data_IF_340604092707
#
_entry.id   IF_340604092707
#
_cell.length_a   1.000
_cell.length_b   1.000
_cell.length_c   1.000
_cell.angle_alpha   90.00
_cell.angle_beta   90.00
_cell.angle_gamma   90.00
#
_symmetry.space_group_name_H-M   'P 1'
#
loop_
_entity.id
_entity.type
_entity.pdbx_description
1 polymer ?
#
# COMPACT_ATOMS: atom_id res chain seq x y z
N UNK A 1 21.83 8.60 -32.84
CA UNK A 1 23.31 8.47 -31.92
C UNK A 1 22.65 6.64 -31.46
N UNK A 2 24.16 5.75 -31.95
CA UNK A 2 23.70 4.30 -31.63
C UNK A 2 24.19 4.08 -30.33
N UNK A 3 23.89 3.36 -29.61
CA UNK A 3 24.71 2.51 -28.45
C UNK A 3 24.01 0.55 -28.04
N UNK A 4 24.67 0.49 -26.82
CA UNK A 4 24.72 -0.96 -26.48
C UNK A 4 24.61 -0.93 -24.94
N UNK A 5 23.78 -2.16 -24.52
CA UNK A 5 23.58 -2.33 -23.63
C UNK A 5 23.31 -4.14 -23.22
N UNK A 6 24.45 -4.47 -22.10
CA UNK A 6 24.26 -6.20 -22.18
C UNK A 6 24.61 -6.65 -23.34
N UNK A 7 23.72 -7.15 -23.76
CA UNK A 7 23.75 -8.28 -25.07
C UNK A 7 23.02 -7.46 -25.66
N UNK A 8 22.05 -6.41 -25.71
CA UNK A 8 21.53 -5.48 -26.76
C UNK A 8 22.66 -4.64 -27.43
N UNK A 9 22.57 -4.76 -28.50
CA UNK A 9 23.94 -3.88 -29.25
C UNK A 9 23.00 -2.86 -30.20
N UNK A 10 23.01 -2.23 -30.72
CA UNK A 10 22.55 -1.25 -32.15
C UNK A 10 21.53 -0.76 -31.91
N UNK A 11 21.91 -0.13 -30.65
CA UNK A 11 19.95 0.65 -29.95
C UNK A 11 20.52 1.94 -30.68
N UNK A 12 19.02 2.35 -31.58
CA UNK A 12 18.97 3.72 -31.95
C UNK A 12 18.15 4.64 -31.04
N UNK A 13 19.43 5.82 -30.69
CA UNK A 13 18.51 6.99 -30.19
C UNK A 13 18.37 7.69 -30.99
N UNK A 14 17.06 8.31 -31.11
CA UNK A 14 16.60 8.77 -31.80
C UNK A 14 16.13 10.57 -31.56
N UNK A 15 16.00 11.31 -32.30
CA UNK A 15 15.46 12.87 -31.76
C UNK A 15 14.60 13.39 -32.35
N UNK A 16 13.58 12.51 -32.74
CA UNK A 16 12.04 12.88 -33.50
C UNK A 16 10.73 13.44 -32.74
N UNK A 17 10.95 13.52 -31.87
CA UNK A 17 9.79 14.04 -30.91
C UNK A 17 8.57 12.97 -30.77
N UNK A 18 9.32 11.33 -31.42
CA UNK A 18 7.96 10.43 -31.00
C UNK A 18 8.82 9.66 -29.57
N UNK A 19 7.59 9.06 -29.01
CA UNK A 19 7.84 7.81 -27.45
C UNK A 19 8.94 7.33 -27.97
N UNK A 20 10.14 7.08 -26.77
CA UNK A 20 10.16 7.30 -25.89
C UNK A 20 11.11 9.40 -25.81
N UNK A 21 10.94 9.47 -27.00
CA UNK A 21 11.75 10.91 -27.06
C UNK A 21 10.22 11.92 -27.20
N UNK A 22 10.67 12.53 -26.36
CA UNK A 22 9.19 13.92 -26.05
C UNK A 22 9.64 15.15 -27.19
N UNK A 23 10.33 15.71 -27.70
CA UNK A 23 10.92 16.91 -28.21
C UNK A 23 11.76 16.66 -29.70
N UNK A 24 11.03 16.62 -30.89
CA UNK A 24 11.95 16.73 -31.85
C UNK A 24 12.92 17.87 -32.09
N UNK A 25 14.09 17.30 -32.41
CA UNK A 25 15.25 17.95 -32.79
C UNK A 25 15.51 19.34 -31.31
N UNK A 26 15.93 18.79 -30.50
CA UNK A 26 15.96 19.59 -29.53
C UNK A 26 17.55 18.83 -29.08
N UNK A 27 18.30 18.00 -29.40
CA UNK A 27 19.50 17.95 -29.19
C UNK A 27 19.23 16.72 -28.17
N UNK A 28 18.08 16.22 -27.62
CA UNK A 28 18.19 15.06 -26.97
C UNK A 28 17.50 13.68 -27.44
N UNK A 29 18.62 12.40 -27.43
CA UNK A 29 18.37 11.70 -27.97
C UNK A 29 17.98 10.48 -27.13
N UNK A 30 16.33 9.84 -27.64
CA UNK A 30 16.25 8.72 -26.55
C UNK A 30 15.71 7.47 -26.88
N UNK A 31 16.10 6.48 -26.49
CA UNK A 31 15.74 5.08 -26.46
C UNK A 31 14.73 4.13 -25.50
N UNK A 32 14.07 3.40 -26.49
CA UNK A 32 13.68 2.70 -25.02
C UNK A 32 15.01 1.09 -24.85
N UNK A 33 14.75 0.55 -23.50
CA UNK A 33 16.08 -0.51 -23.02
C UNK A 33 15.37 -1.22 -22.53
N UNK A 34 15.79 -2.39 -22.75
CA UNK A 34 14.97 -4.00 -22.06
C UNK A 34 15.89 -4.02 -21.33
N UNK A 35 15.51 -4.08 -19.91
CA UNK A 35 16.35 -4.64 -18.95
C UNK A 35 16.71 -5.87 -18.96
N UNK A 36 17.63 -6.78 -18.71
CA UNK A 36 17.53 -8.07 -18.79
C UNK A 36 16.82 -8.58 -17.58
N UNK A 37 16.44 -9.69 -17.60
CA UNK A 37 15.25 -10.61 -16.63
C UNK A 37 16.90 -11.23 -15.55
N UNK A 38 16.76 -10.29 -14.53
CA UNK A 38 17.13 -10.89 -12.99
C UNK A 38 16.20 -12.01 -12.38
N UNK A 39 17.21 -12.23 -11.50
CA UNK A 39 16.57 -13.08 -10.68
C UNK A 39 15.46 -12.33 -9.34
N UNK A 40 14.39 -12.21 -9.11
CA UNK A 40 13.17 -11.34 -8.26
C UNK A 40 14.31 -11.21 -7.06
N UNK A 41 14.41 -9.62 -6.40
CA UNK A 41 14.80 -9.69 -5.34
C UNK A 41 16.32 -9.93 -5.32
N UNK A 42 17.16 -9.92 -6.20
CA UNK A 42 18.56 -9.97 -6.19
C UNK A 42 18.84 -8.33 -7.30
N UNK A 43 19.61 -7.56 -6.26
CA UNK A 43 20.45 -6.42 -7.17
C UNK A 43 21.22 -6.58 -7.68
N UNK A 44 20.79 -6.31 -8.94
CA UNK A 44 21.98 -5.87 -10.49
C UNK A 44 22.31 -4.65 -10.88
N UNK A 45 23.73 -4.68 -10.96
CA UNK A 45 24.17 -3.94 -11.22
C UNK A 45 24.36 -4.03 -12.95
N UNK A 46 23.97 -3.32 -13.81
CA UNK A 46 24.21 -3.01 -15.53
C UNK A 46 24.72 -2.06 -15.62
N UNK A 47 25.81 -2.03 -16.40
CA UNK A 47 26.36 -0.97 -17.25
C UNK A 47 26.36 -0.59 -18.75
N UNK A 48 25.45 0.67 -18.84
CA UNK A 48 25.24 1.18 -20.09
C UNK A 48 26.58 1.96 -21.00
N UNK A 49 27.04 1.31 -22.24
CA UNK A 49 27.90 1.57 -23.10
C UNK A 49 27.01 2.35 -24.19
N UNK A 50 27.02 3.91 -23.98
CA UNK A 50 26.68 4.74 -25.30
C UNK A 50 28.05 4.64 -25.97
N UNK A 51 28.01 4.95 -27.57
CA UNK A 51 28.37 5.53 -28.09
C UNK A 51 28.51 5.78 -28.97
N UNK A 52 28.77 7.85 -28.88
CA UNK A 52 28.22 8.61 -29.73
C UNK A 52 29.45 9.37 -31.07
N UNK A 53 29.19 8.50 -31.95
CA UNK A 53 30.02 8.58 -33.19
C UNK A 53 29.17 10.09 -33.80
N UNK A 54 30.03 11.11 -33.78
CA UNK A 54 30.06 12.43 -34.70
C UNK A 54 31.27 12.40 -35.30
N UNK A 55 31.19 13.67 -36.62
CA UNK A 55 32.33 13.74 -37.58
C UNK A 55 32.17 15.35 -36.58
N UNK A 56 33.39 15.20 -36.15
CA UNK A 56 33.90 16.64 -35.93
C UNK A 56 35.11 16.89 -37.38
N UNK A 57 33.64 18.50 -37.63
CA UNK A 57 34.56 19.12 -39.13
C UNK A 57 36.25 19.33 -38.66
N UNK A 58 37.43 18.71 -39.42
CA UNK A 58 38.58 18.61 -39.42
C UNK A 58 38.93 20.61 -39.46
N UNK A 59 40.03 20.61 -38.81
CA UNK A 59 40.14 22.08 -38.49
C UNK A 59 40.48 22.75 -39.93
N UNK A 60 40.46 23.85 -40.72
CA UNK A 60 41.06 24.40 -41.68
C UNK A 60 42.04 25.62 -41.29
N UNK A 61 43.31 25.65 -41.79
CA UNK A 61 43.83 24.60 -42.94
C UNK A 61 43.74 23.14 -42.43
N UNK A 62 43.06 22.03 -43.46
CA UNK A 62 43.02 21.08 -43.20
C UNK A 62 44.39 20.08 -43.24
N UNK A 63 45.11 19.28 -42.20
CA UNK A 63 46.06 18.84 -42.35
C UNK A 63 46.38 17.36 -43.33
N UNK A 64 47.36 17.96 -43.76
CA UNK A 64 47.91 16.45 -44.74
C UNK A 64 49.20 15.44 -44.30
N UNK A 65 48.45 14.09 -43.70
CA UNK A 65 47.32 13.53 -44.60
C UNK A 65 45.85 14.05 -43.63
N UNK A 66 44.76 14.05 -43.82
CA UNK A 66 43.40 14.48 -42.88
C UNK A 66 42.98 13.45 -41.92
N UNK A 67 42.88 14.13 -40.43
CA UNK A 67 42.83 13.00 -39.37
C UNK A 67 41.08 12.21 -39.72
N UNK A 68 41.68 10.92 -39.20
CA UNK A 68 40.68 9.99 -38.86
C UNK A 68 39.25 10.79 -37.96
N UNK A 69 37.95 10.12 -38.40
CA UNK A 69 37.33 10.84 -38.02
C UNK A 69 36.82 10.85 -36.41
N UNK A 70 36.86 11.52 -35.36
CA UNK A 70 36.99 11.65 -33.62
C UNK A 70 35.41 11.03 -33.43
N UNK A 71 35.83 9.57 -32.81
CA UNK A 71 34.57 9.11 -32.33
C UNK A 71 34.57 9.69 -31.12
N UNK A 72 33.92 10.28 -29.97
CA UNK A 72 33.26 10.32 -28.81
C UNK A 72 32.78 9.00 -28.11
N UNK A 73 33.35 8.32 -26.78
CA UNK A 73 32.53 7.88 -26.07
C UNK A 73 32.50 8.18 -25.20
N UNK A 74 31.08 7.71 -24.65
CA UNK A 74 30.70 8.24 -23.10
C UNK A 74 30.21 7.13 -22.47
N UNK A 75 30.47 6.40 -21.14
CA UNK A 75 29.79 5.13 -20.40
C UNK A 75 29.38 5.81 -19.40
N UNK A 76 27.83 4.93 -19.05
CA UNK A 76 27.29 5.13 -17.66
C UNK A 76 26.95 3.79 -17.45
N UNK A 77 26.95 3.72 -15.78
CA UNK A 77 26.43 2.51 -15.73
C UNK A 77 24.99 3.08 -14.15
N UNK A 78 24.17 2.33 -15.04
CA UNK A 78 22.53 1.90 -14.46
C UNK A 78 22.62 0.75 -12.84
N UNK A 79 22.01 1.33 -11.95
CA UNK A 79 21.74 0.65 -11.06
C UNK A 79 20.44 0.16 -11.09
N UNK A 80 19.90 -0.94 -11.37
CA UNK A 80 18.30 -0.80 -10.88
C UNK A 80 18.00 -2.60 -10.07
N UNK A 81 17.02 -3.08 -9.17
CA UNK A 81 16.62 -3.81 -8.49
C UNK A 81 14.95 -3.92 -9.17
N UNK A 82 14.94 -5.51 -8.92
CA UNK A 82 13.43 -5.94 -9.40
C UNK A 82 12.75 -6.52 -8.29
N UNK A 83 11.89 -5.64 -7.38
CA UNK A 83 11.38 -5.92 -6.44
C UNK A 83 10.45 -6.84 -6.52
N UNK A 84 10.17 -7.92 -5.92
CA UNK A 84 9.27 -8.93 -5.76
C UNK A 84 7.87 -9.10 -5.39
N UNK A 85 6.71 -9.34 -5.92
CA UNK A 85 5.91 -8.98 -5.99
C UNK A 85 5.33 -10.15 -4.57
N UNK A 86 4.49 -10.10 -3.60
CA UNK A 86 4.41 -10.45 -2.43
C UNK A 86 4.52 -11.90 -2.86
N UNK A 87 4.46 -12.99 -1.95
CA UNK A 87 4.63 -14.44 -2.12
C UNK A 87 3.47 -14.88 -1.84
N UNK A 88 2.31 -14.43 -1.31
CA UNK A 88 0.92 -14.48 -1.98
C UNK A 88 -0.19 -14.16 -2.76
N UNK A 89 0.65 -13.09 -3.78
CA UNK A 89 0.12 -12.42 -4.79
C UNK A 89 -0.74 -13.79 -5.68
N UNK A 90 -0.73 -14.71 -5.83
CA UNK A 90 -1.61 -15.23 -6.55
C UNK A 90 -2.47 -16.18 -5.75
N UNK A 91 -3.59 -16.63 -6.00
CA UNK A 91 -4.53 -17.53 -5.93
C UNK A 91 -4.07 -18.70 -4.94
N UNK A 92 -2.84 -19.34 -5.70
CA UNK A 92 -2.47 -20.55 -5.48
C UNK A 92 -1.39 -20.87 -4.25
N UNK A 93 -0.81 -19.72 -4.36
CA UNK A 93 0.01 -19.20 -2.93
C UNK A 93 -0.65 -18.58 -1.98
N UNK A 94 -1.92 -18.54 -2.05
CA UNK A 94 -2.68 -18.06 -0.49
C UNK A 94 -1.58 -18.31 0.73
N UNK A 95 -1.65 -17.91 1.68
CA UNK A 95 -1.18 -18.14 2.83
C UNK A 95 -2.38 -18.47 3.39
N UNK A 96 -1.47 -19.81 4.57
CA UNK A 96 -2.19 -20.51 5.31
C UNK A 96 -2.80 -19.76 6.74
N UNK A 97 -3.75 -19.53 7.27
CA UNK A 97 -4.16 -18.58 8.29
C UNK A 97 -4.78 -19.81 9.82
N UNK A 98 -4.24 -20.03 10.73
CA UNK A 98 -4.87 -20.98 11.88
C UNK A 98 -5.98 -21.11 11.86
N UNK A 99 -6.41 -22.19 12.33
CA UNK A 99 -8.18 -22.12 12.15
C UNK A 99 -8.68 -21.52 13.25
N UNK A 100 -7.80 -20.89 14.93
CA UNK A 100 -8.73 -20.21 15.33
C UNK A 100 -8.72 -18.76 15.07
N UNK A 101 -8.19 -18.29 13.68
CA UNK A 101 -7.49 -16.95 13.39
C UNK A 101 -6.33 -16.22 13.94
N UNK A 102 -6.13 -15.15 13.23
CA UNK A 102 -5.00 -14.72 13.67
C UNK A 102 -4.20 -13.01 13.56
N UNK A 103 -3.67 -12.40 13.74
CA UNK A 103 -3.26 -11.14 13.19
C UNK A 103 -2.22 -11.30 12.30
N UNK A 104 -2.37 -10.67 10.78
CA UNK A 104 -1.04 -11.27 10.20
C UNK A 104 -0.60 -9.58 9.64
N UNK A 105 0.36 -9.52 9.76
CA UNK A 105 0.78 -8.30 9.12
C UNK A 105 1.64 -8.69 7.46
N UNK A 106 1.43 -7.91 6.69
CA UNK A 106 1.57 -8.09 5.48
C UNK A 106 1.93 -6.81 4.34
N UNK A 107 1.93 -7.09 3.13
CA UNK A 107 1.96 -5.91 2.13
C UNK A 107 1.44 -6.62 0.73
N UNK A 108 0.77 -5.33 -0.05
CA UNK A 108 0.07 -5.89 -1.16
C UNK A 108 1.10 -4.80 -2.09
N UNK A 109 1.87 -4.07 -1.55
CA UNK A 109 3.05 -3.29 -2.69
C UNK A 109 3.50 -4.45 -3.88
N UNK A 110 3.16 -3.81 -5.15
CA UNK A 110 3.51 -4.55 -6.18
C UNK A 110 2.41 -5.84 -6.73
N UNK A 111 2.02 -6.04 -5.88
CA UNK A 111 1.04 -7.37 -5.92
C UNK A 111 0.14 -6.58 -7.88
N UNK A 112 -0.34 -8.18 -8.10
CA UNK A 112 -1.36 -7.87 -9.27
C UNK A 112 -2.34 -8.41 -9.05
N UNK A 113 -3.07 -8.17 -10.28
CA UNK A 113 -4.66 -9.04 -9.96
C UNK A 113 -4.34 -9.79 -11.22
N UNK A 114 -4.32 -11.52 -10.78
CA UNK A 114 -4.81 -12.68 -11.31
C UNK A 114 -5.13 -12.41 -12.46
N UNK A 115 -5.04 -13.15 -13.80
CA UNK A 115 -6.36 -13.37 -14.63
C UNK A 115 -7.27 -14.37 -14.62
N UNK A 116 -8.33 -14.00 -14.22
CA UNK A 116 -9.52 -14.78 -13.49
C UNK A 116 -10.15 -14.42 -12.31
N UNK A 117 -9.69 -13.97 -11.91
CA UNK A 117 -10.13 -13.25 -10.09
C UNK A 117 -11.37 -12.41 -10.37
N UNK A 118 -12.31 -12.68 -9.60
CA UNK A 118 -13.22 -11.66 -9.39
C UNK A 118 -13.14 -10.59 -9.08
N UNK A 119 -13.65 -9.54 -9.89
CA UNK A 119 -14.23 -8.24 -8.91
C UNK A 119 -14.44 -8.10 -7.53
N UNK A 120 -13.19 -8.11 -6.83
CA UNK A 120 -13.41 -8.03 -5.29
C UNK A 120 -14.53 -6.94 -4.76
N UNK A 121 -15.47 -7.39 -3.78
CA UNK A 121 -16.45 -6.20 -3.46
C UNK A 121 -16.97 -5.72 -4.84
N UNK A 122 -17.43 -6.61 -5.95
CA UNK A 122 -17.58 -5.78 -7.30
C UNK A 122 -16.86 -4.07 -7.86
N UNK A 123 -16.15 -3.97 -7.15
CA UNK A 123 -15.14 -2.75 -6.91
C UNK A 123 -14.36 -2.93 -8.70
N UNK A 124 -14.17 -1.88 -9.62
CA UNK A 124 -14.28 -2.04 -11.52
C UNK A 124 -12.89 -1.32 -11.09
N UNK A 125 -11.96 -0.69 -9.90
CA UNK A 125 -11.09 -0.20 -10.29
C UNK A 125 -9.95 -0.83 -9.35
N UNK A 126 -10.06 -2.38 -8.66
CA UNK A 126 -9.67 -2.86 -7.64
C UNK A 126 -8.27 -3.05 -8.40
N UNK A 127 -7.07 -3.34 -7.21
CA UNK A 127 -5.92 -3.53 -7.74
C UNK A 127 -4.93 -4.22 -6.45
N UNK A 128 -4.05 -4.68 -7.18
CA UNK A 128 -2.79 -5.37 -6.15
C UNK A 128 -3.07 -6.55 -5.08
N UNK A 129 -3.88 -7.52 -5.33
CA UNK A 129 -4.49 -8.73 -4.74
C UNK A 129 -3.33 -8.98 -3.96
N UNK A 130 -3.96 -9.80 -2.93
CA UNK A 130 -2.84 -10.56 -2.39
C UNK A 130 -3.91 -11.59 -1.27
N UNK A 131 -3.68 -12.81 -1.17
CA UNK A 131 -4.33 -14.10 -0.96
C UNK A 131 -4.04 -14.93 0.42
N UNK A 132 -4.90 -14.88 0.90
CA UNK A 132 -5.06 -15.98 2.38
C UNK A 132 -6.16 -17.29 1.79
N UNK A 133 -5.73 -18.08 2.56
CA UNK A 133 -6.91 -19.41 3.00
C UNK A 133 -7.04 -19.92 4.63
N UNK A 134 -8.32 -19.61 4.86
CA UNK A 134 -8.95 -20.13 6.14
C UNK A 134 -9.79 -21.04 6.23
N UNK A 135 -10.09 -21.46 7.28
CA UNK A 135 -10.46 -22.67 8.20
C UNK A 135 -11.34 -22.98 9.17
N UNK A 136 -12.55 -22.52 9.77
CA UNK A 136 -13.10 -23.02 11.12
C UNK A 136 -13.06 -24.60 11.42
N UNK A 137 -12.35 -24.87 12.59
CA UNK A 137 -13.14 -25.84 13.11
C UNK A 137 -13.95 -26.27 13.60
N UNK A 138 -15.63 -25.46 14.01
CA UNK A 138 -16.78 -25.31 14.26
C UNK A 138 -17.46 -24.49 13.14
N UNK A 139 -18.73 -24.70 13.01
CA UNK A 139 -19.61 -23.48 13.08
C UNK A 139 -19.68 -21.93 13.44
N UNK A 140 -19.44 -20.86 13.28
CA UNK A 140 -19.21 -20.05 13.74
C UNK A 140 -19.75 -18.48 13.31
N UNK A 141 -20.32 -17.43 13.30
CA UNK A 141 -19.55 -16.21 13.33
C UNK A 141 -18.47 -15.80 13.35
N UNK A 142 -18.06 -15.27 11.86
CA UNK A 142 -16.50 -14.71 12.08
C UNK A 142 -16.28 -13.42 11.51
N UNK A 143 -15.76 -12.19 12.32
CA UNK A 143 -15.09 -11.18 12.12
C UNK A 143 -13.87 -11.40 10.99
N UNK A 144 -13.75 -10.91 9.66
CA UNK A 144 -12.51 -10.49 9.37
C UNK A 144 -12.38 -9.08 9.00
N UNK A 145 -11.50 -8.23 9.79
CA UNK A 145 -11.17 -6.82 9.62
C UNK A 145 -9.63 -6.58 8.92
N UNK A 146 -9.34 -5.40 8.37
CA UNK A 146 -8.37 -4.84 8.45
C UNK A 146 -8.15 -3.22 8.85
N UNK A 147 -8.63 -3.48 10.46
CA UNK A 147 -8.48 -2.18 11.23
C UNK A 147 -6.44 -1.91 11.22
N UNK A 148 -6.15 -1.08 10.85
CA UNK A 148 -5.17 -0.58 11.00
C UNK A 148 -3.99 -0.19 9.58
N UNK A 149 -4.51 -0.95 8.48
CA UNK A 149 -3.93 -1.26 7.46
C UNK A 149 -3.58 0.32 7.14
N UNK A 150 -2.74 0.57 6.19
CA UNK A 150 -1.64 2.28 5.58
C UNK A 150 -2.84 2.76 4.18
N UNK A 151 -3.72 2.45 3.66
CA UNK A 151 -4.48 2.07 2.82
C UNK A 151 -6.06 2.22 2.51
N UNK A 152 -6.59 2.42 1.62
CA UNK A 152 -7.69 2.19 1.59
C UNK A 152 -8.23 0.67 1.10
N UNK A 153 -8.33 -0.15 1.94
CA UNK A 153 -8.36 -2.25 0.92
C UNK A 153 -9.92 -2.25 0.67
N UNK A 154 -9.80 -3.36 -0.29
CA UNK A 154 -11.26 -3.90 -0.66
C UNK A 154 -11.04 -5.44 0.26
N UNK A 155 -11.76 -5.89 1.09
CA UNK A 155 -11.98 -7.16 1.54
C UNK A 155 -12.49 -8.08 0.76
N UNK A 156 -12.52 -9.41 0.34
CA UNK A 156 -13.41 -10.23 -0.36
C UNK A 156 -13.00 -11.50 0.29
N UNK A 157 -14.49 -12.18 0.78
CA UNK A 157 -14.38 -13.64 1.64
C UNK A 157 -15.31 -14.56 0.06
N UNK A 158 -14.34 -15.96 -0.47
CA UNK A 158 -15.13 -16.66 -1.39
C UNK A 158 -14.89 -18.19 -0.25
N UNK A 159 -16.07 -19.05 -1.38
CA UNK A 159 -15.53 -20.75 -1.07
C UNK A 159 -15.13 -20.88 -2.56
N UNK A 160 -14.51 -21.94 -2.99
CA UNK A 160 -14.32 -22.67 -3.96
C UNK A 160 -12.50 -23.03 -4.27
N UNK A 161 -12.40 -23.79 -5.39
CA UNK A 161 -10.92 -23.92 -5.25
C UNK A 161 -10.22 -23.60 -7.11
N UNK A 162 -11.32 -22.73 -7.60
CA UNK A 162 -10.52 -22.34 -8.88
C UNK A 162 -10.67 -20.58 -8.67
N UNK A 163 -9.82 -19.68 -9.21
CA UNK A 163 -9.46 -18.32 -9.17
C UNK A 163 -11.04 -18.05 -10.03
N UNK A 164 -11.19 -18.09 -11.17
CA UNK A 164 -11.99 -17.96 -12.09
C UNK A 164 -13.44 -18.88 -12.02
N UNK A 165 -13.64 -19.41 -10.75
CA UNK A 165 -14.94 -20.02 -10.50
C UNK A 165 -15.18 -20.08 -9.12
N UNK A 166 -15.14 -18.37 -8.29
CA UNK A 166 -15.50 -18.58 -6.48
C UNK A 166 -16.83 -18.18 -6.42
N UNK A 167 -17.02 -18.43 -5.28
CA UNK A 167 -18.55 -17.99 -5.28
C UNK A 167 -18.47 -17.29 -3.57
N UNK A 168 -18.74 -16.04 -4.06
CA UNK A 168 -18.74 -14.81 -2.74
C UNK A 168 -19.41 -15.32 -2.02
N UNK A 169 -18.69 -14.86 -0.55
CA UNK A 169 -19.07 -15.35 0.52
C UNK A 169 -19.58 -13.83 1.19
N UNK A 170 -18.89 -12.96 1.34
CA UNK A 170 -18.84 -11.91 2.15
C UNK A 170 -17.77 -10.90 1.54
N UNK A 171 -18.12 -9.41 1.18
CA UNK A 171 -17.30 -8.53 1.07
C UNK A 171 -17.53 -7.34 1.57
N UNK A 172 -16.10 -6.28 0.95
CA UNK A 172 -16.55 -4.71 1.77
C UNK A 172 -15.85 -3.96 1.14
N UNK A 173 -15.65 -2.69 1.58
CA UNK A 173 -14.98 -1.64 1.65
C UNK A 173 -14.66 -0.81 2.71
N UNK A 174 -14.16 0.70 2.58
CA UNK A 174 -14.29 1.07 3.82
C UNK A 174 -15.37 1.37 4.75
N UNK A 175 -15.81 1.17 5.85
CA UNK A 175 -16.93 1.91 6.02
C UNK A 175 -16.74 3.45 6.75
N UNK A 176 -17.62 4.33 5.67
CA UNK A 176 -17.39 5.57 6.08
C UNK A 176 -18.16 6.18 7.00
N UNK A 177 -19.25 5.64 7.55
CA UNK A 177 -20.26 6.05 8.64
C UNK A 177 -19.25 5.77 9.91
N UNK A 178 -19.06 4.55 9.63
CA UNK A 178 -18.36 4.52 11.55
C UNK A 178 -16.87 4.48 11.37
N UNK A 179 -16.54 4.75 10.57
CA UNK A 179 -14.66 5.25 9.84
C UNK A 179 -13.97 4.03 10.58
N UNK A 180 -14.55 2.72 10.05
CA UNK A 180 -14.04 1.54 10.01
C UNK A 180 -13.18 1.49 9.05
N UNK A 181 -12.06 0.90 8.66
CA UNK A 181 -11.15 -0.11 7.45
C UNK A 181 -12.14 -1.32 7.11
N UNK A 182 -12.14 -1.51 5.97
CA UNK A 182 -12.78 -2.78 5.41
C UNK A 182 -12.67 -3.97 6.21
N UNK A 183 -13.94 -4.16 6.53
CA UNK A 183 -14.52 -5.59 7.40
C UNK A 183 -15.96 -6.76 6.97
N UNK A 184 -16.00 -7.76 7.25
CA UNK A 184 -16.72 -8.63 6.95
C UNK A 184 -16.91 -9.39 7.92
N UNK A 185 -18.39 -9.46 8.11
CA UNK A 185 -19.08 -10.52 9.21
C UNK A 185 -19.66 -11.96 8.74
N UNK A 186 -19.53 -13.12 8.91
CA UNK A 186 -20.32 -13.78 8.11
C UNK A 186 -20.11 -15.30 9.19
N UNK A 187 -21.31 -16.17 8.82
CA UNK A 187 -21.47 -17.25 9.35
C UNK A 187 -20.54 -18.36 8.90
N UNK A 188 -19.70 -18.98 9.59
CA UNK A 188 -18.51 -19.83 9.01
C UNK A 188 -18.94 -21.18 9.30
N UNK A 189 -18.47 -22.12 8.43
CA UNK A 189 -18.91 -23.32 8.58
C UNK A 189 -18.20 -24.09 8.96
N UNK A 190 -17.88 -25.27 9.78
CA UNK A 190 -17.23 -26.18 10.41
C UNK A 190 -16.50 -26.66 9.29
N UNK A 191 -15.20 -26.95 8.40
CA UNK A 191 -14.25 -27.78 7.46
C UNK A 191 -14.52 -27.00 6.41
N UNK A 192 -15.13 -25.98 6.41
CA UNK A 192 -14.78 -25.24 4.99
C UNK A 192 -13.74 -24.18 4.89
N UNK A 193 -13.28 -24.64 3.56
CA UNK A 193 -12.09 -23.74 3.09
C UNK A 193 -12.72 -22.13 2.56
N UNK A 194 -12.17 -21.22 3.37
CA UNK A 194 -12.33 -19.95 2.75
C UNK A 194 -11.27 -18.91 2.21
N UNK A 195 -11.63 -18.70 1.25
CA UNK A 195 -10.61 -17.89 0.56
C UNK A 195 -10.46 -16.09 0.82
N UNK A 196 -9.59 -15.60 1.13
CA UNK A 196 -9.60 -14.48 1.58
C UNK A 196 -8.77 -13.33 0.68
N UNK A 197 -9.33 -12.03 -0.16
CA UNK A 197 -8.85 -11.30 -1.04
C UNK A 197 -8.82 -10.25 0.01
N UNK A 198 -7.53 -9.63 -0.66
CA UNK A 198 -7.24 -8.06 0.30
C UNK A 198 -6.60 -7.61 -1.20
N UNK A 199 -7.44 -6.60 -1.20
CA UNK A 199 -7.12 -5.64 -2.66
C UNK A 199 -7.04 -4.26 -2.52
N UNK A 200 -6.50 -3.26 -3.15
CA UNK A 200 -6.47 -2.05 -2.92
C UNK A 200 -7.99 -1.36 -3.50
N UNK A 201 -8.43 -0.56 -3.13
CA UNK A 201 -9.60 0.07 -4.11
C UNK A 201 -9.06 0.46 -5.59
N UNK A 202 -7.90 1.59 -5.37
CA UNK A 202 -7.38 1.39 -6.83
C UNK A 202 -5.91 0.93 -7.01
N UNK A 203 -5.07 1.36 -7.88
CA UNK A 203 -3.61 1.19 -8.07
C UNK A 203 -2.77 2.33 -7.12
N UNK A 204 -3.78 3.01 -6.67
CA UNK A 204 -3.41 3.62 -5.29
C UNK A 204 -3.66 3.42 -4.06
N UNK A 205 -3.90 2.24 -3.48
CA UNK A 205 -4.73 1.75 -2.78
C UNK A 205 -3.28 0.82 -2.44
N UNK A 206 -1.74 1.16 -2.16
CA UNK A 206 -0.99 0.12 -1.95
C UNK A 206 -0.76 0.19 -0.76
N UNK A 207 0.01 -0.34 0.76
CA UNK A 207 0.99 -0.30 1.62
C UNK A 207 0.95 -1.65 2.34
N UNK A 208 0.81 -1.16 3.86
CA UNK A 208 0.91 -2.02 4.61
C UNK A 208 -0.56 -2.75 5.00
N UNK A 209 -0.69 -4.12 4.85
CA UNK A 209 -1.78 -4.99 5.25
C UNK A 209 -1.65 -5.55 7.06
N UNK A 210 -2.76 -4.76 7.62
CA UNK A 210 -2.56 -5.64 8.58
C UNK A 210 -4.29 -6.15 8.75
N UNK A 211 -4.36 -7.83 8.63
CA UNK A 211 -5.24 -8.67 8.40
C UNK A 211 -5.73 -9.41 10.01
N UNK A 212 -6.55 -9.15 10.43
CA UNK A 212 -7.13 -9.87 11.39
C UNK A 212 -8.44 -11.06 11.20
N UNK A 213 -8.27 -12.15 11.12
CA UNK A 213 -9.21 -12.91 11.36
C UNK A 213 -9.63 -13.65 12.86
N UNK A 214 -11.25 -13.30 13.09
CA UNK A 214 -11.39 -13.92 14.54
C UNK A 214 -12.80 -14.25 14.44
N UNK A 215 -12.80 -15.97 14.68
CA UNK A 215 -14.01 -16.37 14.64
C UNK A 215 -14.71 -16.07 15.83
N UNK A 216 -15.49 -16.40 16.28
CA UNK A 216 -16.79 -16.13 17.04
C UNK A 216 -16.58 -14.27 17.73
N UNK A 217 -16.27 -13.93 16.87
CA UNK A 217 -16.33 -11.89 17.29
C UNK A 217 -17.48 -11.29 15.93
N UNK A 218 -17.89 -10.41 16.44
CA UNK A 218 -18.50 -9.06 15.74
C UNK A 218 -17.76 -7.69 15.61
N UNK A 219 -17.77 -7.28 14.42
CA UNK A 219 -17.14 -6.03 14.25
C UNK A 219 -17.47 -4.96 15.92
N UNK A 220 -16.74 -3.97 16.23
CA UNK A 220 -16.83 -3.46 16.98
C UNK A 220 -17.01 -1.58 16.69
N UNK A 221 -18.71 -1.62 16.70
CA UNK A 221 -19.50 -0.59 16.37
C UNK A 221 -19.75 0.29 17.86
N UNK A 222 -19.52 0.56 18.69
CA UNK A 222 -19.60 1.45 19.95
C UNK A 222 -18.54 1.79 19.90
N UNK A 223 -18.93 3.24 19.44
CA UNK A 223 -17.73 4.32 19.71
C UNK A 223 -17.28 4.56 21.02
N UNK A 224 -15.81 5.30 21.25
CA UNK A 224 -15.38 5.24 22.82
C UNK A 224 -16.21 6.15 23.21
N UNK A 225 -16.86 6.16 24.59
CA UNK A 225 -17.00 7.15 25.64
C UNK A 225 -16.33 8.16 26.32
N UNK A 226 -16.51 9.46 26.68
CA UNK A 226 -15.47 10.19 27.31
C UNK A 226 -15.93 11.01 28.01
N UNK A 227 -15.78 11.06 29.82
CA UNK A 227 -16.32 11.80 30.86
C UNK A 227 -14.75 12.37 30.98
N UNK A 228 -15.99 13.84 31.77
CA UNK A 228 -14.67 14.76 32.58
C UNK A 228 -15.15 14.45 34.29
N UNK A 229 -14.04 14.24 34.82
CA UNK A 229 -14.16 14.35 35.96
C UNK A 229 -13.87 15.31 37.01
N UNK A 230 -12.74 16.08 37.02
CA UNK A 230 -12.57 17.40 37.11
C UNK A 230 -12.08 18.46 35.86
N UNK A 231 -12.28 19.35 36.04
CA UNK A 231 -12.95 20.22 36.93
C UNK A 231 -14.67 19.78 36.92
N UNK A 232 -15.50 19.90 38.49
CA UNK A 232 -16.40 19.67 38.48
C UNK A 232 -17.75 20.71 37.33
N UNK A 233 -18.91 20.69 37.25
CA UNK A 233 -19.56 21.54 37.02
C UNK A 233 -19.53 22.85 37.76
N UNK A 234 -19.57 24.18 37.38
CA UNK A 234 -19.49 25.43 37.82
C UNK A 234 -18.45 25.30 38.48
N UNK A 235 -17.30 25.04 38.38
CA UNK A 235 -16.15 25.32 39.17
C UNK A 235 -16.07 26.83 38.83
N UNK A 236 -14.78 27.16 40.09
CA UNK A 236 -14.52 28.47 39.78
C UNK A 236 -13.21 28.46 40.09
N UNK A 237 -12.00 29.20 39.51
CA UNK A 237 -10.68 29.56 39.40
C UNK A 237 -9.91 30.97 39.81
N UNK A 238 -9.39 30.64 40.00
CA UNK A 238 -8.79 31.88 40.16
C UNK A 238 -6.97 32.08 39.39
N UNK A 239 -7.02 31.43 38.21
CA UNK A 239 -6.08 31.32 37.42
C UNK A 239 -6.69 30.90 35.79
N UNK A 240 -6.76 31.15 34.65
CA UNK A 240 -6.71 30.47 33.23
C UNK A 240 -5.89 29.92 32.70
N UNK A 241 -5.40 29.11 33.86
CA UNK A 241 -4.60 27.82 33.63
C UNK A 241 -5.23 26.63 34.85
N UNK A 242 -6.24 25.95 33.93
CA UNK A 242 -6.77 24.73 34.20
C UNK A 242 -6.54 23.72 33.72
N UNK A 243 -6.37 22.44 35.02
CA UNK A 243 -6.09 21.04 34.40
C UNK A 243 -7.53 20.55 34.91
N UNK A 244 -7.77 19.77 33.10
CA UNK A 244 -8.67 18.93 33.14
C UNK A 244 -8.59 17.91 33.33
N UNK A 245 -9.68 16.53 33.81
CA UNK A 245 -9.16 15.13 34.06
C UNK A 245 -10.40 14.72 33.68
N UNK A 246 -10.42 13.08 33.17
CA UNK A 246 -11.26 12.44 33.02
C UNK A 246 -10.76 11.07 32.75
N UNK A 247 -12.23 10.46 31.54
CA UNK A 247 -11.92 8.86 31.67
C UNK A 247 -12.06 8.63 30.25
N UNK A 248 -11.80 8.05 29.52
CA UNK A 248 -12.17 7.41 28.45
C UNK A 248 -12.27 6.11 28.47
N UNK A 249 -13.54 5.14 27.48
CA UNK A 249 -13.41 4.16 27.44
C UNK A 249 -14.24 3.49 26.20
N UNK A 250 -13.90 2.27 25.52
CA UNK A 250 -14.66 1.78 24.96
C UNK A 250 -14.99 0.94 25.12
N UNK A 251 -16.70 1.37 25.07
CA UNK A 251 -17.54 -0.26 25.60
C UNK A 251 -17.21 -1.13 25.07
N UNK A 252 -17.87 -2.43 26.18
CA UNK A 252 -17.69 -3.99 25.57
C UNK A 252 -18.56 -3.73 23.60
N UNK A 253 -18.39 -5.02 23.15
CA UNK A 253 -16.94 -6.01 23.47
C UNK A 253 -15.32 -5.89 23.86
N UNK A 254 -15.21 -4.57 22.72
CA UNK A 254 -13.40 -4.67 22.92
C UNK A 254 -13.17 -3.40 23.50
N UNK A 255 -12.88 -3.51 24.68
CA UNK A 255 -12.34 -2.10 25.69
C UNK A 255 -10.75 -1.42 25.53
N UNK A 256 -10.84 -1.30 24.04
CA UNK A 256 -9.30 -1.29 23.35
C UNK A 256 -9.39 0.42 22.34
N UNK A 257 -10.66 0.84 21.98
CA UNK A 257 -10.54 1.36 20.66
C UNK A 257 -10.17 3.12 21.08
N UNK A 258 -9.86 3.60 22.52
CA UNK A 258 -9.53 5.07 22.88
C UNK A 258 -8.12 4.97 22.27
N UNK A 259 -7.55 5.55 21.62
CA UNK A 259 -6.00 5.54 21.17
C UNK A 259 -5.38 7.18 21.64
N UNK A 260 -5.99 8.13 21.61
CA UNK A 260 -5.85 9.29 22.15
C UNK A 260 -7.36 10.04 22.29
N UNK A 261 -7.59 11.27 23.25
CA UNK A 261 -8.17 12.14 23.85
C UNK A 261 -7.57 13.78 23.19
N UNK A 262 -8.74 14.43 22.81
CA UNK A 262 -8.21 15.65 22.92
C UNK A 262 -9.22 16.31 23.46
N UNK A 263 -8.67 17.85 24.14
CA UNK A 263 -9.65 18.69 24.66
C UNK A 263 -10.13 19.77 24.17
N UNK A 264 -10.74 20.32 23.75
CA UNK A 264 -11.16 21.57 22.58
C UNK A 264 -11.54 22.05 23.98
N UNK A 265 -11.93 23.80 23.63
CA UNK A 265 -12.30 24.95 24.28
C UNK A 265 -12.99 25.74 22.86
N UNK A 266 -14.44 25.80 23.39
CA UNK A 266 -15.33 26.25 22.34
C UNK A 266 -14.94 25.99 20.95
N UNK A 267 -14.70 26.92 19.97
CA UNK A 267 -14.36 26.45 18.61
C UNK A 267 -12.64 26.18 18.25
N UNK A 268 -11.70 26.37 19.69
CA UNK A 268 -10.33 26.91 19.21
C UNK A 268 -10.10 24.92 18.67
N UNK A 269 -8.49 25.19 18.45
CA UNK A 269 -7.84 24.16 18.13
C UNK A 269 -7.72 22.84 19.22
N UNK A 270 -8.03 21.80 18.91
CA UNK A 270 -8.27 20.54 19.90
C UNK A 270 -6.97 20.37 20.24
N UNK A 271 -6.16 20.42 21.66
CA UNK A 271 -4.95 19.67 22.14
C UNK A 271 -4.90 18.81 22.61
N UNK A 272 -4.09 17.73 22.27
CA UNK A 272 -4.35 16.23 22.70
C UNK A 272 -3.72 16.22 24.66
N UNK A 273 -4.10 15.63 25.34
CA UNK A 273 -3.96 15.22 26.70
C UNK A 273 -3.17 13.78 26.73
N UNK A 274 -2.73 14.19 27.94
CA UNK A 274 -1.80 12.90 28.35
C UNK A 274 -3.00 11.92 28.83
N UNK A 275 -2.48 10.19 28.64
CA UNK A 275 -3.18 9.29 28.96
C UNK A 275 -4.77 8.97 27.63
N UNK A 276 -4.85 7.87 27.85
CA UNK A 276 -6.09 7.34 26.88
C UNK A 276 -7.32 6.63 27.46
N UNK A 277 -6.71 6.09 28.71
CA UNK A 277 -8.03 5.45 29.65
C UNK A 277 -8.49 6.34 30.54
N UNK A 278 -7.09 6.86 31.55
CA UNK A 278 -7.37 7.82 32.42
C UNK A 278 -6.31 8.84 32.28
N UNK A 279 -7.03 10.40 31.54
CA UNK A 279 -6.48 11.11 30.76
C UNK A 279 -6.59 12.54 31.51
N UNK A 280 -5.96 13.65 31.30
CA UNK A 280 -5.14 14.49 31.97
C UNK A 280 -4.31 15.58 31.07
N UNK A 281 -5.22 16.72 31.02
CA UNK A 281 -4.72 18.03 29.96
C UNK A 281 -4.78 19.18 30.76
N UNK A 282 -3.71 20.17 30.64
CA UNK A 282 -3.76 21.40 30.71
C UNK A 282 -3.80 22.71 29.81
N UNK A 283 -4.81 23.25 30.10
CA UNK A 283 -5.61 24.16 29.37
C UNK A 283 -5.59 25.62 29.53
N UNK A 284 -4.83 26.23 28.50
CA UNK A 284 -4.83 28.22 28.88
C UNK A 284 -6.70 28.52 28.62
N UNK A 285 -7.48 28.53 29.65
CA UNK A 285 -8.85 29.45 29.54
C UNK A 285 -8.70 31.13 28.78
N UNK A 286 -9.40 31.26 27.91
CA UNK A 286 -9.17 32.64 27.31
C UNK A 286 -9.81 33.63 28.68
#
# INVERSE_FOLDING_TARGET
MTGSFVAQQNIFFLDDGQPPDQTANDGTFSADLIMPKVPVGTVSNVTLRVVVSGEVPPPDPLPDPPPPPEIVTATNTVRYVVVPRPANDNFTNAFKITPEGAIILATNNYASIEPGEPLHAQVSTVAASVWWTWSSPVATNTLIDLAGSSFDPVLAVYTGTAVSNLQAVAASTNDVVNNLKAHVNFDARAGVTYRIAIAGLDTNGVGDVRLRVAPGKLPDTNGPVVSIISPATESLFTTNAVTISGTAKDPRPNDTGVSRVFLQVNADKPVAVIGATTWSGRLQLP
#
